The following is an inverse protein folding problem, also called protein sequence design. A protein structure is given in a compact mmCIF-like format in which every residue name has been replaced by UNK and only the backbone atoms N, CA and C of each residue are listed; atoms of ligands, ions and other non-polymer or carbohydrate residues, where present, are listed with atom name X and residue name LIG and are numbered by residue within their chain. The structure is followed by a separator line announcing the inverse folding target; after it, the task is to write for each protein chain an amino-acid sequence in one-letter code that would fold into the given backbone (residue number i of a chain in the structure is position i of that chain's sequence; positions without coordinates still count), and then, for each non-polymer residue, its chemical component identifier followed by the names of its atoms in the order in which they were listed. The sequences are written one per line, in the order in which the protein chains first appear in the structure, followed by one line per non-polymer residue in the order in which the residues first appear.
data_IF_041749580552
#
_entry.id   IF_041749580552
#
_cell.length_a   1.000
_cell.length_b   1.000
_cell.length_c   1.000
_cell.angle_alpha   90.00
_cell.angle_beta   90.00
_cell.angle_gamma   90.00
#
_symmetry.space_group_name_H-M   'P 1'
#
loop_
_entity.id
_entity.type
_entity.pdbx_description
1 polymer ?
#
# COMPACT_ATOMS: atom_id res chain seq x y z
N UNK A 1 14.09 -16.56 -26.12
CA UNK A 1 14.06 -18.06 -25.68
C UNK A 1 12.56 -18.31 -25.05
N UNK A 2 11.92 -19.16 -25.59
CA UNK A 2 10.11 -19.45 -24.54
C UNK A 2 11.15 -20.27 -23.77
N UNK A 3 10.47 -19.80 -22.78
CA UNK A 3 10.49 -20.78 -21.46
C UNK A 3 8.95 -21.91 -20.81
N UNK A 4 8.44 -21.55 -21.54
CA UNK A 4 7.32 -22.22 -20.96
C UNK A 4 5.75 -20.73 -21.39
N UNK A 5 4.72 -21.59 -21.06
CA UNK A 5 3.57 -20.37 -20.69
C UNK A 5 2.32 -21.24 -19.24
N UNK A 6 1.98 -20.12 -19.05
CA UNK A 6 1.10 -20.29 -17.91
C UNK A 6 -0.46 -20.59 -18.53
N UNK A 7 -0.99 -22.03 -18.34
CA UNK A 7 -2.44 -22.36 -18.76
C UNK A 7 -3.58 -21.66 -17.98
N UNK A 8 -4.80 -21.37 -18.90
CA UNK A 8 -6.14 -20.88 -18.04
C UNK A 8 -6.23 -21.85 -16.87
N UNK A 9 -6.44 -21.20 -15.96
CA UNK A 9 -6.96 -22.16 -14.78
C UNK A 9 -7.65 -21.19 -13.65
N UNK A 10 -9.30 -21.67 -13.98
CA UNK A 10 -10.38 -21.33 -13.66
C UNK A 10 -10.61 -21.41 -11.88
N UNK A 11 -10.23 -22.42 -11.57
CA UNK A 11 -10.07 -22.87 -10.34
C UNK A 11 -9.03 -22.00 -9.32
N UNK A 12 -7.94 -21.61 -10.29
CA UNK A 12 -6.81 -20.76 -9.63
C UNK A 12 -7.20 -18.92 -9.65
N UNK A 13 -8.82 -19.07 -10.27
CA UNK A 13 -9.15 -17.84 -10.47
C UNK A 13 -9.08 -16.87 -9.63
N UNK A 14 -8.75 -15.29 -9.35
CA UNK A 14 -8.93 -14.59 -7.89
C UNK A 14 -9.99 -13.20 -8.55
N UNK A 15 -10.88 -13.52 -7.42
CA UNK A 15 -11.96 -12.39 -7.75
C UNK A 15 -11.38 -10.92 -7.99
N UNK A 16 -11.97 -10.24 -9.11
CA UNK A 16 -11.80 -9.16 -9.96
C UNK A 16 -13.04 -8.03 -8.85
N UNK A 17 -12.25 -7.00 -8.74
CA UNK A 17 -13.13 -5.67 -8.07
C UNK A 17 -13.11 -4.89 -9.24
N UNK A 18 -14.36 -3.50 -9.18
CA UNK A 18 -14.33 -2.75 -9.79
C UNK A 18 -13.23 -1.83 -9.91
N UNK A 19 -12.07 -2.14 -8.83
CA UNK A 19 -10.97 -1.34 -8.78
C UNK A 19 -9.76 -2.01 -8.61
N UNK A 20 -10.07 -3.24 -8.85
CA UNK A 20 -8.57 -3.83 -8.54
C UNK A 20 -9.20 -5.13 -8.25
N UNK A 21 -8.40 -6.06 -7.35
CA UNK A 21 -8.26 -7.15 -7.01
C UNK A 21 -8.94 -7.35 -5.56
N UNK A 22 -9.14 -8.65 -5.22
CA UNK A 22 -9.71 -8.32 -3.53
C UNK A 22 -8.69 -8.72 -3.10
N UNK A 23 -8.46 -8.04 -1.65
CA UNK A 23 -7.41 -7.92 -1.04
C UNK A 23 -7.39 -9.68 -0.26
N UNK A 24 -5.90 -9.89 -0.21
CA UNK A 24 -5.23 -11.32 0.08
C UNK A 24 -6.19 -12.09 1.31
N UNK A 25 -7.00 -11.13 2.30
CA UNK A 25 -7.81 -11.98 3.67
C UNK A 25 -9.06 -11.94 2.84
N UNK A 26 -9.38 -11.19 1.85
CA UNK A 26 -10.56 -11.52 1.27
C UNK A 26 -10.99 -12.77 0.29
N UNK A 27 -9.79 -13.50 0.10
CA UNK A 27 -10.07 -14.49 -1.12
C UNK A 27 -9.89 -15.57 -0.48
N UNK A 28 -11.27 -16.22 -0.61
CA UNK A 28 -11.07 -17.86 -0.19
C UNK A 28 -10.39 -18.98 -0.87
N UNK A 29 -9.49 -19.26 0.27
CA UNK A 29 -8.79 -20.68 -0.01
C UNK A 29 -7.10 -20.30 -0.61
N UNK A 30 -7.22 -19.06 -0.61
CA UNK A 30 -5.66 -18.12 -0.99
C UNK A 30 -4.34 -18.79 -1.26
N UNK A 31 -4.24 -19.92 0.20
CA UNK A 31 -3.03 -20.61 0.14
C UNK A 31 -3.25 -22.01 -0.76
N UNK A 32 -4.55 -22.48 -0.89
CA UNK A 32 -4.61 -23.64 -1.75
C UNK A 32 -4.71 -23.16 -3.73
N UNK A 33 -5.49 -21.87 -3.98
CA UNK A 33 -5.19 -21.46 -5.06
C UNK A 33 -3.29 -21.13 -5.14
N UNK A 34 -2.75 -20.82 -4.76
CA UNK A 34 -1.22 -20.15 -4.74
C UNK A 34 -0.43 -21.58 -4.78
N UNK A 35 -0.90 -22.51 -3.73
CA UNK A 35 -0.15 -23.63 -4.22
C UNK A 35 -0.38 -24.47 -5.46
N UNK A 36 -1.96 -24.44 -6.09
CA UNK A 36 -1.88 -25.29 -7.75
C UNK A 36 -1.50 -24.30 -8.40
N UNK A 37 -1.12 -23.08 -8.02
CA UNK A 37 -0.18 -22.12 -9.80
C UNK A 37 0.97 -22.47 -9.71
N UNK A 38 1.84 -22.94 -8.19
CA UNK A 38 3.22 -23.08 -7.87
C UNK A 38 2.99 -24.20 -8.62
N UNK A 39 2.50 -25.64 -8.58
CA UNK A 39 2.55 -26.69 -9.32
C UNK A 39 2.00 -26.87 -10.62
N UNK A 40 1.41 -25.78 -11.38
CA UNK A 40 1.25 -25.51 -12.78
C UNK A 40 2.49 -24.80 -13.35
N UNK A 41 2.97 -23.59 -12.70
CA UNK A 41 3.99 -23.51 -13.11
C UNK A 41 5.35 -24.39 -13.14
N UNK A 42 5.52 -24.89 -12.39
CA UNK A 42 6.56 -26.11 -12.21
C UNK A 42 6.39 -26.81 -13.51
N UNK A 43 5.20 -27.10 -13.99
CA UNK A 43 4.97 -28.34 -14.74
C UNK A 43 4.71 -27.42 -16.31
N UNK A 44 4.82 -26.27 -16.08
CA UNK A 44 4.57 -25.36 -17.72
C UNK A 44 5.81 -24.81 -17.82
N UNK A 45 6.09 -24.47 -17.14
CA UNK A 45 7.49 -22.98 -16.72
C UNK A 45 8.75 -23.74 -17.25
N UNK A 46 9.73 -23.74 -17.20
CA UNK A 46 11.53 -24.03 -17.26
C UNK A 46 11.57 -23.07 -16.18
N UNK A 47 11.53 -23.32 -15.00
CA UNK A 47 11.75 -22.58 -13.98
C UNK A 47 13.28 -22.10 -13.82
N UNK A 48 13.97 -23.53 -13.59
CA UNK A 48 15.45 -23.93 -13.75
C UNK A 48 16.26 -23.04 -14.70
N UNK A 49 15.61 -22.84 -15.85
CA UNK A 49 16.24 -22.03 -17.02
C UNK A 49 15.95 -20.45 -17.03
N UNK A 50 14.88 -20.50 -16.20
CA UNK A 50 14.99 -18.35 -15.98
C UNK A 50 16.10 -18.97 -14.58
N UNK A 51 16.25 -19.24 -14.37
CA UNK A 51 17.42 -19.21 -13.00
C UNK A 51 18.48 -19.12 -13.50
N UNK A 52 18.82 -19.68 -14.46
CA UNK A 52 19.84 -19.75 -15.26
C UNK A 52 20.46 -18.62 -15.92
N UNK A 53 19.60 -17.81 -16.68
CA UNK A 53 19.64 -17.07 -17.02
C UNK A 53 19.37 -15.50 -16.57
N UNK A 54 18.79 -15.57 -15.04
CA UNK A 54 18.77 -14.39 -14.36
C UNK A 54 20.48 -14.50 -13.48
N UNK A 55 20.68 -15.51 -13.36
CA UNK A 55 22.09 -15.74 -12.80
C UNK A 55 23.18 -15.10 -13.15
N UNK A 56 23.06 -14.66 -14.65
CA UNK A 56 24.06 -13.41 -15.60
C UNK A 56 24.10 -12.12 -14.53
N UNK A 57 25.71 -11.93 -14.08
CA UNK A 57 25.83 -10.76 -13.63
C UNK A 57 25.15 -9.61 -13.92
N UNK A 58 24.32 -8.82 -13.31
CA UNK A 58 23.83 -7.54 -13.42
C UNK A 58 25.22 -6.61 -14.03
N UNK A 59 25.25 -5.73 -15.03
CA UNK A 59 26.46 -4.93 -15.40
C UNK A 59 26.14 -3.48 -14.63
N UNK A 60 25.10 -3.55 -13.39
CA UNK A 60 25.17 -2.37 -13.07
C UNK A 60 25.49 -2.32 -11.87
N UNK A 61 26.93 -1.93 -11.72
CA UNK A 61 27.43 -1.38 -10.29
C UNK A 61 25.84 -0.29 -10.24
N UNK A 62 24.96 -0.52 -9.19
CA UNK A 62 24.19 0.48 -8.59
C UNK A 62 25.40 1.01 -7.63
N UNK A 63 25.55 2.17 -8.04
CA UNK A 63 26.10 3.58 -7.34
C UNK A 63 25.21 3.52 -5.90
N UNK A 64 26.20 3.90 -4.95
CA UNK A 64 25.62 3.83 -3.23
C UNK A 64 25.66 5.10 -3.50
N UNK A 65 23.66 5.30 -3.48
CA UNK A 65 23.60 6.66 -3.28
C UNK A 65 23.89 7.35 -1.97
N UNK A 66 24.63 8.22 -2.02
CA UNK A 66 25.30 8.93 -1.22
C UNK A 66 24.63 9.06 0.36
N UNK A 67 24.36 8.88 1.61
CA UNK A 67 23.71 8.60 2.58
C UNK A 67 23.79 10.63 3.26
N UNK A 68 22.67 11.04 3.12
CA UNK A 68 22.39 12.05 3.43
C UNK A 68 21.74 11.65 4.71
N UNK A 69 22.39 11.62 6.20
CA UNK A 69 22.01 11.71 7.45
C UNK A 69 21.37 13.11 7.32
N UNK A 70 19.74 13.29 7.59
CA UNK A 70 19.27 13.82 8.55
C UNK A 70 18.37 13.41 9.54
N UNK A 71 19.39 13.41 10.82
CA UNK A 71 19.02 12.68 11.87
C UNK A 71 17.53 13.52 12.50
N UNK A 72 16.30 13.04 12.81
CA UNK A 72 15.42 13.45 13.80
C UNK A 72 14.21 13.84 13.04
N UNK A 73 13.83 13.82 11.48
CA UNK A 73 12.63 13.52 10.35
C UNK A 73 11.94 12.08 10.84
N UNK A 74 10.74 12.64 11.41
CA UNK A 74 9.60 11.19 11.78
C UNK A 74 8.72 11.43 10.66
N UNK A 75 8.07 10.39 10.08
CA UNK A 75 7.08 10.38 9.22
C UNK A 75 5.88 9.40 9.06
N UNK A 76 5.08 9.98 9.63
CA UNK A 76 3.99 9.13 9.92
C UNK A 76 3.08 8.96 8.16
N UNK A 77 3.09 7.35 8.37
CA UNK A 77 2.95 6.12 7.66
C UNK A 77 1.54 5.53 8.06
N UNK A 78 -0.14 5.93 6.80
CA UNK A 78 -1.17 5.59 7.06
C UNK A 78 -1.10 3.91 7.03
N UNK A 79 -1.21 2.66 7.77
CA UNK A 79 -1.51 1.58 7.61
C UNK A 79 -2.08 1.26 8.55
N UNK A 80 -3.65 0.74 7.63
CA UNK A 80 -4.28 -0.69 8.17
C UNK A 80 -5.46 -1.27 7.29
N UNK A 81 -6.28 -1.79 7.39
CA UNK A 81 -7.27 -2.62 6.14
C UNK A 81 -7.80 -1.43 5.18
N UNK A 82 -7.75 -0.38 5.14
CA UNK A 82 -7.93 0.53 4.45
C UNK A 82 -6.83 1.13 3.66
N UNK A 83 -6.03 1.69 4.24
CA UNK A 83 -4.30 2.01 3.79
C UNK A 83 -3.10 0.56 3.55
N UNK A 84 -3.41 -0.37 2.63
CA UNK A 84 -2.67 -1.47 2.92
C UNK A 84 -1.47 -1.41 1.72
N UNK A 85 -1.50 -0.43 0.71
CA UNK A 85 -0.45 -0.53 -0.42
C UNK A 85 0.62 0.65 -0.19
N UNK A 86 1.37 -0.54 0.91
CA UNK A 86 3.05 0.41 0.59
C UNK A 86 3.81 -0.20 0.67
N UNK A 87 4.91 0.40 -0.53
CA UNK A 87 5.89 -0.25 -0.99
C UNK A 87 7.09 -0.08 -0.09
N UNK A 88 6.97 -1.56 0.93
CA UNK A 88 8.39 -2.06 1.68
C UNK A 88 9.61 -1.27 0.99
N UNK A 89 9.91 -1.22 -0.30
CA UNK A 89 11.15 -0.45 -0.93
C UNK A 89 11.56 1.10 -0.13
N UNK A 90 10.40 1.86 -0.88
CA UNK A 90 9.98 3.32 -0.53
C UNK A 90 10.65 3.43 1.52
N UNK A 91 9.87 2.74 1.69
CA UNK A 91 10.03 2.76 3.31
C UNK A 91 11.67 2.63 3.67
N UNK A 92 11.76 1.10 3.39
CA UNK A 92 13.90 1.13 4.16
C UNK A 92 14.02 2.13 3.39
N UNK A 93 13.93 2.98 1.95
CA UNK A 93 14.79 3.88 1.64
C UNK A 93 14.71 5.18 2.23
N UNK A 94 13.65 6.02 2.38
CA UNK A 94 13.13 6.62 3.99
C UNK A 94 14.17 6.77 4.99
N UNK A 95 14.26 5.25 5.60
CA UNK A 95 14.79 4.93 6.61
C UNK A 95 16.45 5.06 6.32
N UNK A 96 16.94 4.57 5.46
CA UNK A 96 18.13 4.67 4.95
C UNK A 96 18.59 6.14 4.84
N UNK A 97 17.41 7.11 4.39
CA UNK A 97 17.54 7.99 4.54
C UNK A 97 17.61 9.32 5.46
N UNK A 98 18.31 8.52 6.83
CA UNK A 98 17.55 8.39 8.54
C UNK A 98 16.32 8.86 8.81
N UNK A 99 14.97 8.93 8.39
CA UNK A 99 14.06 9.06 8.95
C UNK A 99 13.77 7.56 9.12
N UNK A 100 12.59 8.50 10.78
CA UNK A 100 12.31 7.45 11.95
C UNK A 100 10.49 6.89 10.68
N UNK A 101 10.05 6.20 10.76
CA UNK A 101 8.85 5.77 10.17
C UNK A 101 8.04 5.45 10.97
N UNK A 102 6.87 6.07 11.60
CA UNK A 102 5.55 5.79 12.80
C UNK A 102 4.34 5.60 12.04
N UNK A 103 3.79 4.30 12.14
CA UNK A 103 3.05 3.87 11.38
C UNK A 103 1.92 4.09 12.26
N UNK A 104 0.75 4.40 11.42
CA UNK A 104 -0.43 4.53 12.47
C UNK A 104 -1.77 4.07 11.67
N UNK A 105 -3.16 3.63 12.67
CA UNK A 105 -4.20 3.40 11.70
C UNK A 105 -5.26 4.68 11.71
N UNK A 106 -5.70 4.71 10.20
CA UNK A 106 -6.40 6.07 9.86
C UNK A 106 -8.17 5.25 10.84
N UNK A 107 -8.13 4.06 10.62
CA UNK A 107 -9.57 3.33 10.92
C UNK A 107 -9.37 3.37 13.27
N UNK A 108 -8.48 2.69 13.72
CA UNK A 108 -8.56 2.69 15.29
C UNK A 108 -7.26 4.00 15.50
N UNK A 109 -7.04 4.19 15.18
CA UNK A 109 -6.15 5.53 16.33
C UNK A 109 -6.99 6.63 16.28
N UNK A 110 -6.77 7.53 17.32
CA UNK A 110 -7.57 8.84 17.35
C UNK A 110 -6.75 10.26 17.24
N UNK A 111 -5.20 10.00 16.48
CA UNK A 111 -4.46 10.84 15.74
C UNK A 111 -3.17 10.33 15.20
N UNK A 112 -2.78 11.15 14.12
CA UNK A 112 -1.57 11.37 14.05
C UNK A 112 -0.68 11.29 14.97
N UNK A 113 0.52 10.23 15.07
CA UNK A 113 1.46 10.83 15.80
C UNK A 113 2.38 11.76 16.03
N UNK A 114 2.14 12.08 17.28
CA UNK A 114 2.73 13.92 17.69
C UNK A 114 3.97 14.11 17.08
N UNK A 115 5.03 13.25 17.39
CA UNK A 115 6.10 13.65 16.32
C UNK A 115 6.16 13.57 15.22
N UNK A 116 5.34 12.96 14.28
CA UNK A 116 5.74 13.40 12.80
C UNK A 116 5.77 14.58 12.51
N UNK A 117 6.58 14.61 11.37
CA UNK A 117 6.84 15.95 10.62
C UNK A 117 6.67 15.72 9.30
N UNK A 118 6.39 15.36 8.96
CA UNK A 118 5.37 14.69 7.04
C UNK A 118 4.45 13.38 7.20
N UNK A 119 3.84 13.70 6.75
CA UNK A 119 2.55 12.56 6.54
C UNK A 119 2.75 11.61 4.98
N UNK A 120 2.46 10.26 4.92
CA UNK A 120 1.98 9.01 4.12
C UNK A 120 0.56 8.70 4.16
N UNK A 121 -0.03 9.23 3.12
CA UNK A 121 -1.24 8.16 2.84
C UNK A 121 -0.83 7.56 1.63
N UNK A 122 -0.65 6.11 1.94
CA UNK A 122 -1.18 5.20 0.88
C UNK A 122 -2.28 4.90 0.41
N UNK A 123 -2.52 4.48 -0.54
CA UNK A 123 -3.20 3.40 -1.31
C UNK A 123 -3.66 2.38 -0.68
N UNK A 124 -4.95 1.89 -1.05
CA UNK A 124 -5.61 0.88 -0.30
C UNK A 124 -7.11 1.27 -0.81
N UNK A 125 -8.44 0.62 0.11
CA UNK A 125 -9.31 0.58 -0.14
C UNK A 125 -10.30 1.55 0.83
N UNK A 126 -10.17 2.70 0.63
CA UNK A 126 -11.10 3.23 1.73
C UNK A 126 -12.53 3.04 1.62
N UNK A 127 -12.65 3.50 0.31
CA UNK A 127 -14.65 3.40 0.48
C UNK A 127 -15.17 2.15 0.82
N UNK A 128 -14.58 0.97 1.05
CA UNK A 128 -14.69 -0.55 1.62
C UNK A 128 -14.84 0.26 3.47
N UNK A 129 -14.38 1.09 3.99
CA UNK A 129 -14.38 1.54 5.25
C UNK A 129 -14.87 2.93 5.74
N UNK A 130 -15.32 3.39 4.36
CA UNK A 130 -16.24 4.58 4.72
C UNK A 130 -16.98 4.77 5.85
N UNK A 131 -17.62 4.57 5.86
CA UNK A 131 -18.39 4.42 7.13
C UNK A 131 -17.29 4.86 8.47
N UNK A 132 -16.57 3.76 8.98
CA UNK A 132 -15.60 3.31 10.23
C UNK A 132 -14.97 4.74 10.00
N UNK A 133 -14.01 4.99 8.71
CA UNK A 133 -13.08 6.35 8.55
C UNK A 133 -14.09 7.48 9.04
N UNK A 134 -15.59 7.48 8.82
CA UNK A 134 -16.17 8.82 8.64
C UNK A 134 -16.33 8.82 10.03
N UNK A 135 -16.46 8.05 10.89
CA UNK A 135 -16.87 7.77 12.66
C UNK A 135 -15.63 8.27 13.11
N UNK A 136 -14.36 8.32 13.20
CA UNK A 136 -12.90 8.27 13.11
C UNK A 136 -12.90 10.19 13.44
N UNK A 137 -13.59 10.90 13.73
CA UNK A 137 -13.61 12.53 13.72
C UNK A 137 -12.21 13.31 13.77
N UNK A 138 -11.91 11.97 15.33
CA UNK A 138 -10.52 12.81 15.67
C UNK A 138 -9.43 12.72 15.35
N UNK A 139 -9.34 11.84 14.07
CA UNK A 139 -8.58 11.22 13.23
C UNK A 139 -8.57 12.18 12.46
N UNK A 140 -9.81 12.43 11.56
CA UNK A 140 -10.01 13.15 10.52
C UNK A 140 -9.49 14.72 10.87
N UNK A 141 -10.03 14.76 11.84
CA UNK A 141 -9.53 16.51 12.38
C UNK A 141 -7.97 16.91 12.82
N UNK A 142 -7.50 15.48 13.52
CA UNK A 142 -5.97 15.31 13.47
C UNK A 142 -5.53 15.63 12.08
N UNK A 143 -5.42 15.45 11.48
CA UNK A 143 -4.82 15.04 9.97
C UNK A 143 -5.16 16.41 9.55
N UNK A 144 -6.32 17.30 9.13
CA UNK A 144 -6.52 18.08 8.59
C UNK A 144 -5.64 19.32 9.23
N UNK A 145 -6.21 19.45 10.83
CA UNK A 145 -5.31 20.21 10.84
C UNK A 145 -3.99 20.75 10.94
N UNK A 146 -2.92 19.08 10.98
CA UNK A 146 -1.74 19.33 10.59
C UNK A 146 -1.18 19.69 9.39
N UNK A 147 -2.39 19.39 8.35
CA UNK A 147 -1.98 19.81 7.02
C UNK A 147 -2.24 21.35 6.90
N UNK A 148 -3.30 22.26 7.57
CA UNK A 148 -3.32 23.11 7.81
C UNK A 148 -2.09 24.66 8.36
N UNK A 149 -1.88 23.30 9.19
CA UNK A 149 -0.56 23.95 9.80
C UNK A 149 1.22 23.88 8.72
N UNK A 150 0.94 23.26 7.82
CA UNK A 150 1.73 23.46 7.02
C UNK A 150 2.50 21.89 7.13
N UNK A 151 1.88 20.31 7.70
CA UNK A 151 2.32 19.62 7.08
C UNK A 151 2.85 18.99 6.02
N UNK A 152 3.74 18.69 5.55
CA UNK A 152 4.17 17.98 3.98
C UNK A 152 3.33 16.66 4.09
N UNK A 153 2.75 16.77 2.58
CA UNK A 153 1.90 15.26 2.91
C UNK A 153 2.16 14.57 1.62
N UNK A 154 2.25 13.50 1.28
CA UNK A 154 2.49 12.52 0.14
C UNK A 154 0.76 11.65 0.16
N UNK A 155 -0.12 12.14 -0.97
CA UNK A 155 -1.23 10.90 -0.61
C UNK A 155 -1.40 10.26 -2.27
N UNK A 156 -1.51 9.30 -1.83
CA UNK A 156 -1.90 8.52 -3.18
C UNK A 156 -3.25 7.52 -3.58
N UNK A 157 -3.85 7.47 -4.20
CA UNK A 157 -5.06 6.89 -5.01
C UNK A 157 -5.92 6.83 -3.99
N UNK A 158 -6.03 6.02 -2.62
CA UNK A 158 -6.75 6.07 -1.55
C UNK A 158 -6.88 6.87 -0.88
N UNK A 159 -5.34 7.00 -0.20
CA UNK A 159 -4.87 8.23 0.95
C UNK A 159 -5.46 9.57 0.13
N UNK A 160 -5.60 9.97 -1.40
CA UNK A 160 -5.74 11.36 -1.92
C UNK A 160 -6.98 10.71 -1.77
N UNK A 161 -8.04 10.09 -1.77
CA UNK A 161 -9.15 9.95 -1.41
C UNK A 161 -9.92 10.35 -0.25
N UNK A 162 -9.31 9.96 1.00
CA UNK A 162 -9.10 10.14 2.01
C UNK A 162 -8.97 11.74 2.39
N UNK A 163 -8.80 12.35 1.55
CA UNK A 163 -8.67 13.49 2.09
C UNK A 163 -9.49 14.65 1.47
N UNK A 164 -10.14 14.32 0.22
CA UNK A 164 -11.69 14.77 -0.19
C UNK A 164 -12.40 15.12 0.82
N UNK A 165 -13.71 15.97 0.84
CA UNK A 165 -14.87 16.78 1.69
C UNK A 165 -15.66 15.07 1.77
N UNK A 166 -15.64 14.47 1.15
CA UNK A 166 -17.09 12.85 0.55
C UNK A 166 -16.19 12.31 0.08
N UNK A 167 -16.50 10.89 0.23
CA UNK A 167 -15.60 9.19 -0.46
C UNK A 167 -17.34 8.90 -0.74
N UNK A 168 -17.68 8.28 -1.66
CA UNK A 168 -18.75 7.16 -2.07
C UNK A 168 -18.12 6.08 -2.26
N UNK A 169 -18.99 5.21 -1.80
CA UNK A 169 -19.06 3.82 -1.63
C UNK A 169 -19.97 3.63 -3.25
N UNK A 170 -19.06 2.07 -3.44
CA UNK A 170 -20.34 1.90 -4.38
C UNK A 170 -21.56 1.60 -4.78
N UNK A 171 -22.20 1.80 -3.43
CA UNK A 171 -23.52 1.82 -3.88
C UNK A 171 -24.19 3.15 -3.47
N UNK A 172 -23.30 4.06 -3.44
CA UNK A 172 -23.46 5.39 -3.80
C UNK A 172 -24.03 6.40 -2.29
N UNK A 173 -23.62 5.72 -1.46
CA UNK A 173 -23.26 6.43 -0.04
C UNK A 173 -22.34 7.38 0.14
N UNK A 174 -22.71 8.63 0.18
CA UNK A 174 -21.71 9.42 0.99
C UNK A 174 -21.12 9.62 2.10
N UNK A 175 -19.97 9.34 2.63
CA UNK A 175 -19.70 9.41 3.74
C UNK A 175 -18.36 10.49 4.02
N UNK A 176 -18.32 11.55 5.17
CA UNK A 176 -17.99 12.34 5.15
C UNK A 176 -15.89 12.43 5.75
N UNK A 177 -15.39 12.81 5.01
CA UNK A 177 -14.10 12.28 5.34
C UNK A 177 -12.80 13.45 5.87
N UNK A 178 -11.51 13.66 5.01
CA UNK A 178 -10.70 14.66 5.91
C UNK A 178 -11.37 16.56 5.99
N UNK A 179 -11.94 15.90 4.09
CA UNK A 179 -12.15 17.43 3.90
C UNK A 179 -11.25 18.88 3.60
N UNK A 180 -9.76 18.30 3.52
CA UNK A 180 -8.84 19.32 3.20
C UNK A 180 -8.53 19.77 1.41
N UNK A 181 -9.24 18.81 0.74
CA UNK A 181 -9.65 19.04 -0.95
C UNK A 181 -10.96 18.83 -1.08
#
# INVERSE_FOLDING_TARGET
EFLGYFPISPECALESRKLGLVTPDGVCELKQKTQKLAEKAEQHISITRMLEISDKPSLTDLAELPLRHRSGVKIAVARDAAFLFIYRDNMRFLEHLGAEILYFSPLDDNQIPERASGLILCGGYPELFAEKLSKNQSMLHSIRDKIKHGMPVIAECGGFMYLHEFLATSEGELYPMVGFI
#
